data_IF_953472737770
#
_entry.id   IF_953472737770
#
_cell.length_a   1.000
_cell.length_b   1.000
_cell.length_c   1.000
_cell.angle_alpha   90.00
_cell.angle_beta   90.00
_cell.angle_gamma   90.00
#
_symmetry.space_group_name_H-M   'P 1'
#
loop_
_entity.id
_entity.type
_entity.pdbx_description
1 polymer ?
#
# COMPACT_ATOMS: atom_id res chain seq x y z
N UNK A 1 -38.92 12.62 -34.88
CA UNK A 1 -37.40 13.29 -35.76
C UNK A 1 -36.67 14.54 -34.85
N UNK A 2 -37.17 15.53 -34.74
CA UNK A 2 -36.18 16.27 -34.13
C UNK A 2 -35.36 15.86 -32.76
N UNK A 3 -36.60 15.22 -31.77
CA UNK A 3 -35.96 14.95 -30.39
C UNK A 3 -35.03 13.46 -30.02
N UNK A 4 -35.01 12.46 -30.93
CA UNK A 4 -34.90 11.18 -31.40
C UNK A 4 -33.61 12.04 -31.74
N UNK A 5 -33.08 12.81 -32.79
CA UNK A 5 -31.96 13.28 -33.43
C UNK A 5 -30.99 13.61 -31.95
N UNK A 6 -31.65 14.46 -31.32
CA UNK A 6 -31.27 15.04 -30.26
C UNK A 6 -30.74 14.36 -28.82
N UNK A 7 -31.49 13.64 -28.66
CA UNK A 7 -31.19 12.15 -28.11
C UNK A 7 -30.14 11.56 -28.40
N UNK A 8 -29.84 11.33 -29.83
CA UNK A 8 -28.87 10.45 -29.90
C UNK A 8 -27.45 11.05 -29.96
N UNK A 9 -27.66 12.51 -30.43
CA UNK A 9 -26.33 13.58 -30.03
C UNK A 9 -25.46 13.53 -29.17
N UNK A 10 -27.17 13.64 -27.22
CA UNK A 10 -26.58 13.52 -26.24
C UNK A 10 -25.67 12.15 -25.79
N UNK A 11 -26.98 11.05 -26.36
CA UNK A 11 -25.79 10.22 -26.09
C UNK A 11 -24.48 9.53 -26.67
N UNK A 12 -24.23 10.30 -27.69
CA UNK A 12 -22.90 9.98 -28.31
C UNK A 12 -21.97 11.12 -27.54
N UNK A 13 -22.30 12.08 -27.43
CA UNK A 13 -21.28 13.05 -26.11
C UNK A 13 -21.14 12.35 -25.11
N UNK A 14 -22.06 11.47 -24.05
CA UNK A 14 -21.98 11.52 -22.70
C UNK A 14 -20.70 9.55 -22.94
N UNK A 15 -21.02 9.48 -24.06
CA UNK A 15 -20.14 8.14 -24.42
C UNK A 15 -18.56 8.38 -24.53
N UNK A 16 -18.31 9.73 -25.62
CA UNK A 16 -17.61 10.40 -25.71
C UNK A 16 -16.67 10.53 -24.64
N UNK A 17 -17.48 11.46 -23.66
CA UNK A 17 -17.23 12.01 -22.24
C UNK A 17 -16.39 10.62 -21.11
N UNK A 18 -17.11 10.07 -21.40
CA UNK A 18 -17.14 7.98 -20.88
C UNK A 18 -15.55 7.89 -20.88
N UNK A 19 -15.53 7.99 -22.35
CA UNK A 19 -14.07 7.08 -22.72
C UNK A 19 -13.16 7.94 -22.70
N UNK A 20 -13.06 9.37 -22.65
CA UNK A 20 -12.39 10.19 -22.31
C UNK A 20 -11.74 10.08 -20.89
N UNK A 21 -13.02 10.10 -19.77
CA UNK A 21 -12.54 9.66 -18.51
C UNK A 21 -11.94 8.40 -18.26
N UNK A 22 -12.19 7.23 -18.66
CA UNK A 22 -11.52 5.62 -18.88
C UNK A 22 -10.43 5.93 -19.11
N UNK A 23 -9.87 6.78 -20.54
CA UNK A 23 -8.48 6.64 -20.71
C UNK A 23 -7.59 7.36 -19.56
N UNK A 24 -8.34 8.12 -18.85
CA UNK A 24 -7.60 9.49 -17.55
C UNK A 24 -7.97 8.66 -16.17
N UNK A 25 -8.32 7.88 -16.10
CA UNK A 25 -8.24 7.30 -14.92
C UNK A 25 -7.61 7.20 -14.07
N UNK A 26 -6.48 6.02 -15.31
CA UNK A 26 -5.04 5.81 -14.32
C UNK A 26 -4.13 6.93 -14.19
N UNK A 27 -4.46 8.26 -14.70
CA UNK A 27 -3.77 9.39 -14.33
C UNK A 27 -4.13 10.19 -13.24
N UNK A 28 -5.64 10.53 -13.29
CA UNK A 28 -6.22 10.99 -12.03
C UNK A 28 -6.31 9.92 -10.75
N UNK A 29 -5.93 8.64 -10.85
CA UNK A 29 -5.73 7.62 -9.69
C UNK A 29 -4.54 8.29 -8.96
N UNK A 30 -3.49 8.90 -10.02
CA UNK A 30 -2.35 9.31 -9.28
C UNK A 30 -1.45 10.58 -9.04
N UNK A 31 -2.86 11.63 -9.40
CA UNK A 31 -2.96 12.43 -8.41
C UNK A 31 -3.91 13.12 -7.50
N UNK A 32 -4.66 12.27 -7.20
CA UNK A 32 -6.09 12.54 -6.59
C UNK A 32 -5.42 11.22 -5.28
N UNK A 33 -4.70 10.03 -5.27
CA UNK A 33 -4.37 9.33 -4.08
C UNK A 33 -2.84 9.34 -4.47
N UNK A 34 -2.62 10.46 -3.71
CA UNK A 34 -1.00 10.95 -3.58
C UNK A 34 -1.41 9.52 -2.26
N UNK A 35 -0.85 8.15 -2.43
CA UNK A 35 -0.98 7.72 -1.32
C UNK A 35 -0.07 7.84 -0.52
N UNK A 36 -0.19 8.13 1.18
CA UNK A 36 0.48 8.53 1.90
C UNK A 36 1.66 8.05 2.00
N UNK A 37 2.82 8.33 1.34
CA UNK A 37 4.21 7.19 1.40
C UNK A 37 4.80 7.29 2.57
N UNK A 38 4.09 6.26 3.41
CA UNK A 38 4.76 6.36 4.62
C UNK A 38 6.23 6.46 5.06
N UNK A 39 6.85 6.00 3.85
CA UNK A 39 8.20 6.03 3.05
C UNK A 39 8.72 8.07 3.21
N UNK A 40 7.64 8.91 2.74
CA UNK A 40 7.90 10.11 2.65
C UNK A 40 7.65 10.91 4.29
N UNK A 41 7.12 10.09 5.14
CA UNK A 41 7.02 10.84 6.21
C UNK A 41 8.41 9.91 7.41
N UNK A 42 8.71 8.80 7.02
CA UNK A 42 9.58 8.07 7.13
C UNK A 42 11.39 9.13 6.90
N UNK A 43 10.77 9.21 5.37
CA UNK A 43 11.80 10.22 5.32
C UNK A 43 12.60 11.51 6.12
N UNK A 44 11.36 11.78 6.21
CA UNK A 44 11.21 13.56 7.09
C UNK A 44 11.63 13.48 8.29
N UNK A 45 11.44 12.43 9.66
CA UNK A 45 11.63 11.63 10.88
C UNK A 45 12.72 11.44 10.73
N UNK A 46 13.32 10.94 10.15
CA UNK A 46 15.11 10.50 9.86
C UNK A 46 15.94 11.82 9.29
N UNK A 47 15.66 12.48 8.81
CA UNK A 47 16.52 13.64 8.32
C UNK A 47 16.47 14.53 9.39
N UNK A 48 15.16 14.41 10.05
CA UNK A 48 15.25 15.53 11.33
C UNK A 48 15.26 14.63 12.75
N UNK A 49 16.18 13.94 12.57
CA UNK A 49 16.60 13.11 13.81
C UNK A 49 15.67 12.25 15.11
N UNK A 50 14.29 12.46 14.36
CA UNK A 50 13.38 12.06 15.20
C UNK A 50 12.67 10.61 14.86
N UNK A 51 14.15 9.85 15.38
CA UNK A 51 14.23 7.99 15.17
C UNK A 51 12.91 7.29 15.66
N UNK A 52 12.42 8.02 16.53
CA UNK A 52 11.33 7.11 16.95
C UNK A 52 9.85 7.12 16.43
N UNK A 53 9.74 8.15 15.84
CA UNK A 53 8.54 8.68 15.16
C UNK A 53 9.01 8.07 13.87
N UNK A 54 10.22 8.03 13.35
CA UNK A 54 10.80 7.25 12.38
C UNK A 54 10.10 5.60 11.86
N UNK A 55 10.32 4.79 13.68
CA UNK A 55 9.80 3.74 14.11
C UNK A 55 8.12 3.52 13.89
N UNK A 56 7.70 4.43 14.74
CA UNK A 56 6.22 4.21 14.64
C UNK A 56 5.38 4.18 13.14
N UNK A 57 6.07 5.22 12.26
CA UNK A 57 5.51 5.19 11.26
C UNK A 57 5.95 3.98 10.00
N UNK A 58 6.73 3.10 10.63
CA UNK A 58 7.34 2.13 9.64
C UNK A 58 6.51 0.72 10.10
N UNK A 59 6.48 0.57 11.41
CA UNK A 59 5.87 -0.14 12.05
C UNK A 59 4.26 -0.16 11.87
N UNK A 60 3.33 1.33 11.67
CA UNK A 60 2.28 1.34 11.12
C UNK A 60 1.55 0.71 9.90
N UNK A 61 2.71 1.31 8.88
CA UNK A 61 3.14 0.66 7.55
C UNK A 61 3.01 -1.14 7.63
N UNK A 62 4.36 -1.51 8.03
CA UNK A 62 4.04 -2.80 7.92
C UNK A 62 2.62 -3.24 8.50
N UNK A 63 1.68 -2.84 10.16
CA UNK A 63 0.92 -3.17 10.11
C UNK A 63 -0.10 -3.37 9.18
N UNK A 64 -0.61 -2.34 8.24
CA UNK A 64 -1.33 -2.04 7.05
C UNK A 64 -1.05 -2.83 5.63
N UNK A 65 0.13 -3.61 5.92
CA UNK A 65 0.44 -4.28 4.44
C UNK A 65 -0.48 -5.50 4.90
N UNK A 66 -0.73 -5.85 2.97
CA UNK A 66 -1.55 -7.09 3.13
C UNK A 66 -1.40 -8.40 3.44
N UNK A 67 0.67 -8.59 3.39
CA UNK A 67 1.03 -9.16 3.70
C UNK A 67 0.96 -9.72 5.26
N UNK A 68 1.00 -8.77 5.91
CA UNK A 68 1.33 -8.62 7.62
C UNK A 68 0.19 -9.89 7.91
N UNK A 69 -0.95 -9.90 7.88
CA UNK A 69 -1.81 -10.84 8.74
C UNK A 69 -1.00 -12.28 8.39
N UNK A 70 -0.93 -12.72 7.28
CA UNK A 70 -0.09 -13.91 6.80
C UNK A 70 1.26 -14.00 7.43
N UNK A 71 1.68 -12.93 7.43
CA UNK A 71 3.34 -13.23 8.03
C UNK A 71 3.49 -13.39 9.37
N UNK A 72 2.83 -12.73 10.30
CA UNK A 72 2.80 -12.61 11.32
C UNK A 72 1.67 -13.25 12.58
N UNK A 73 0.48 -13.72 12.08
CA UNK A 73 -0.42 -14.31 12.67
C UNK A 73 -1.49 -15.59 11.71
N UNK A 74 -1.30 -16.05 10.73
CA UNK A 74 -1.96 -16.68 10.58
C UNK A 74 -0.65 -18.03 10.03
N UNK A 75 -0.79 -18.76 10.44
CA UNK A 75 -0.40 -20.30 9.77
C UNK A 75 -0.73 -20.72 8.28
N UNK A 76 -0.39 -20.14 7.77
CA UNK A 76 -0.30 -20.32 6.47
C UNK A 76 0.63 -21.54 5.71
N UNK A 77 0.68 -22.19 4.68
CA UNK A 77 1.63 -22.99 3.83
C UNK A 77 2.59 -22.28 3.30
N UNK A 78 2.57 -21.02 2.79
CA UNK A 78 3.57 -20.46 1.99
C UNK A 78 3.68 -18.81 3.14
N UNK A 79 3.52 -19.08 4.48
CA UNK A 79 3.83 -18.02 5.06
C UNK A 79 5.89 -17.69 5.42
N UNK A 80 6.15 -18.97 5.22
CA UNK A 80 7.90 -18.72 5.18
C UNK A 80 8.24 -17.07 3.52
N UNK A 81 7.82 -17.45 2.64
CA UNK A 81 7.66 -16.42 1.55
C UNK A 81 7.06 -15.34 1.42
N UNK A 82 6.09 -15.24 2.25
CA UNK A 82 5.01 -14.01 2.96
C UNK A 82 6.42 -13.12 3.41
N UNK A 83 6.99 -14.07 4.60
CA UNK A 83 7.67 -13.19 5.83
C UNK A 83 9.14 -12.86 4.95
N UNK A 84 9.65 -13.78 3.86
CA UNK A 84 10.14 -12.69 3.07
C UNK A 84 10.38 -11.90 2.40
N UNK A 85 9.03 -11.89 1.90
CA UNK A 85 8.46 -10.55 1.17
C UNK A 85 8.61 -9.53 1.87
N UNK A 86 8.03 -10.01 3.45
CA UNK A 86 8.50 -8.65 3.84
C UNK A 86 9.71 -8.08 4.23
N UNK A 87 10.65 -8.85 4.51
CA UNK A 87 11.81 -8.78 4.96
C UNK A 87 12.48 -8.05 3.35
N UNK A 88 12.04 -8.45 2.33
CA UNK A 88 12.70 -7.67 1.39
C UNK A 88 12.48 -6.56 1.03
N UNK A 89 11.10 -6.29 1.47
CA UNK A 89 10.55 -4.89 1.83
C UNK A 89 11.07 -3.63 2.37
N UNK A 90 10.64 -4.45 3.55
CA UNK A 90 11.00 -3.19 5.22
C UNK A 90 12.41 -3.03 5.36
N UNK A 91 13.30 -4.81 5.43
CA UNK A 91 14.47 -4.76 5.68
C UNK A 91 15.20 -3.65 5.91
N UNK A 92 15.14 -2.98 4.96
CA UNK A 92 16.38 -1.73 4.92
C UNK A 92 16.15 -0.53 5.58
N UNK A 93 14.78 -0.43 5.27
CA UNK A 93 13.71 0.59 6.36
C UNK A 93 14.26 0.09 8.27
N UNK A 94 14.18 -0.34 8.34
CA UNK A 94 14.01 -1.40 9.66
C UNK A 94 15.52 -1.23 10.01
N UNK A 95 16.69 -1.63 9.32
CA UNK A 95 17.97 -1.27 9.66
C UNK A 95 17.97 0.36 10.09
N UNK A 96 17.65 1.16 9.20
CA UNK A 96 17.99 2.40 9.29
C UNK A 96 17.53 3.05 10.62
N UNK A 97 16.09 2.46 11.33
CA UNK A 97 16.44 2.67 12.41
C UNK A 97 16.51 1.72 13.58
N UNK A 98 17.34 0.60 13.22
CA UNK A 98 17.87 -0.16 14.23
C UNK A 98 16.89 -1.31 15.03
N UNK A 99 15.99 -1.47 14.00
CA UNK A 99 15.14 -2.85 14.68
C UNK A 99 15.84 -3.79 13.27
N UNK A 100 14.60 -5.18 13.87
CA UNK A 100 14.86 -6.52 13.57
C UNK A 100 13.84 -6.93 13.93
N UNK A 101 13.07 -7.90 12.60
CA UNK A 101 12.33 -8.83 12.98
C UNK A 101 13.25 -10.45 13.04
N UNK A 102 12.60 -10.53 14.39
CA UNK A 102 12.39 -11.81 14.38
C UNK A 102 11.80 -13.27 13.83
N UNK A 103 11.64 -13.58 12.82
CA UNK A 103 10.29 -14.46 12.42
C UNK A 103 10.60 -16.05 13.16
N UNK A 104 11.78 -15.92 13.89
CA UNK A 104 11.81 -17.67 14.65
C UNK A 104 10.90 -17.58 15.94
N UNK A 105 11.04 -16.32 16.33
CA UNK A 105 9.70 -16.02 17.42
C UNK A 105 8.84 -15.52 17.21
N UNK A 106 8.60 -14.95 16.47
CA UNK A 106 6.87 -15.24 15.07
C UNK A 106 6.16 -16.37 15.50
N UNK A 107 7.22 -17.27 14.73
CA UNK A 107 6.42 -18.42 14.15
C UNK A 107 6.41 -18.89 15.39
N UNK A 108 7.25 -18.78 17.04
CA UNK A 108 6.71 -19.78 17.87
C UNK A 108 5.57 -19.10 18.65
N UNK A 109 5.13 -18.14 18.16
CA UNK A 109 4.12 -16.98 19.06
C UNK A 109 2.67 -17.94 18.19
N UNK A 110 2.96 -18.00 16.96
CA UNK A 110 1.88 -19.01 15.72
C UNK A 110 1.80 -19.91 16.39
N UNK A 111 2.41 -20.68 16.59
CA UNK A 111 2.32 -22.23 16.91
C UNK A 111 1.80 -22.79 18.48
N UNK A 112 1.80 -21.61 18.88
CA UNK A 112 1.10 -21.67 20.58
C UNK A 112 -0.91 -20.80 20.22
N UNK A 113 -0.48 -20.35 19.27
CA UNK A 113 -2.26 -19.88 19.07
C UNK A 113 -3.12 -20.73 17.94
#
# INVERSE_FOLDING_TARGET
MNLEIISVILSIIILICFFVLCVNVSAIKKSVNVPQPWQASFSLYCSTGQIEKARDVLLKAIMHDSDCARGFYLNVPDRLDVQKRIEARYGEYLKIVDLTIDFNKVNEYISKL
#
